data_IF_915727353540
#
_entry.id   IF_915727353540
#
_cell.length_a   1.000
_cell.length_b   1.000
_cell.length_c   1.000
_cell.angle_alpha   90.00
_cell.angle_beta   90.00
_cell.angle_gamma   90.00
#
_symmetry.space_group_name_H-M   'P 1'
#
loop_
_entity.id
_entity.type
_entity.pdbx_description
1 polymer ?
#
# COMPACT_ATOMS: atom_id res chain seq x y z
N UNK A 1 31.46 21.33 5.36
CA UNK A 1 30.77 20.39 6.45
C UNK A 1 29.26 20.53 7.13
N UNK A 2 29.22 21.52 7.96
CA UNK A 2 27.33 21.57 8.27
C UNK A 2 26.46 21.48 7.53
N UNK A 3 26.65 21.93 6.38
CA UNK A 3 25.93 22.53 5.34
C UNK A 3 25.48 21.18 4.23
N UNK A 4 26.72 20.40 4.00
CA UNK A 4 27.06 19.31 2.75
C UNK A 4 26.61 17.89 3.81
N UNK A 5 26.18 17.83 5.06
CA UNK A 5 25.35 16.95 6.33
C UNK A 5 23.94 17.29 5.90
N UNK A 6 23.77 18.68 5.77
CA UNK A 6 21.92 18.96 5.51
C UNK A 6 21.61 18.69 4.56
N UNK A 7 22.26 18.94 3.77
CA UNK A 7 22.21 18.48 2.14
C UNK A 7 21.78 17.12 1.60
N UNK A 8 22.91 16.29 2.45
CA UNK A 8 22.92 14.95 2.54
C UNK A 8 21.49 14.53 3.11
N UNK A 9 21.16 14.60 4.02
CA UNK A 9 19.88 13.96 5.23
C UNK A 9 18.87 14.69 4.16
N UNK A 10 19.07 15.71 3.64
CA UNK A 10 17.67 16.48 2.98
C UNK A 10 17.41 15.44 1.78
N UNK A 11 18.88 15.41 0.99
CA UNK A 11 18.69 14.12 -0.40
C UNK A 11 18.05 12.94 0.52
N UNK A 12 18.70 12.25 1.58
CA UNK A 12 18.48 10.98 1.85
C UNK A 12 16.55 10.84 2.02
N UNK A 13 16.08 11.92 2.63
CA UNK A 13 15.16 12.32 3.30
C UNK A 13 13.96 12.06 1.80
N UNK A 14 14.30 12.87 0.93
CA UNK A 14 13.72 12.79 -0.28
C UNK A 14 13.75 11.95 -1.13
N UNK A 15 14.53 10.76 -1.47
CA UNK A 15 15.09 9.72 -2.09
C UNK A 15 14.00 9.34 -1.05
N UNK A 16 14.10 8.45 0.45
CA UNK A 16 13.55 7.44 0.74
C UNK A 16 11.77 7.67 0.74
N UNK A 17 11.57 9.18 1.08
CA UNK A 17 10.32 9.34 0.58
C UNK A 17 9.86 9.12 -0.65
N UNK A 18 10.32 9.77 -1.49
CA UNK A 18 9.65 9.62 -3.27
C UNK A 18 9.82 7.64 -3.46
N UNK A 19 11.13 7.00 -2.90
CA UNK A 19 10.39 5.66 -2.70
C UNK A 19 9.25 4.95 -2.11
N UNK A 20 8.61 5.59 -0.95
CA UNK A 20 7.78 4.97 -0.17
C UNK A 20 6.52 5.54 -1.15
N UNK A 21 6.34 6.83 -1.26
CA UNK A 21 5.30 7.36 -2.09
C UNK A 21 5.20 6.06 -3.74
N UNK A 22 6.27 5.69 -4.51
CA UNK A 22 5.94 5.16 -5.74
C UNK A 22 5.15 3.63 -4.77
N UNK A 23 6.17 2.89 -4.09
CA UNK A 23 6.14 1.60 -3.56
C UNK A 23 4.66 1.62 -3.07
N UNK A 24 3.71 2.65 -2.45
CA UNK A 24 2.52 2.08 -2.31
C UNK A 24 1.67 2.79 -3.96
N UNK A 25 1.77 3.35 -4.32
CA UNK A 25 1.50 3.56 -5.86
C UNK A 25 1.57 1.84 -5.93
N UNK A 26 2.28 1.37 -6.06
CA UNK A 26 2.48 0.30 -7.09
C UNK A 26 1.80 -1.15 -5.94
N UNK A 27 1.64 -0.79 -5.18
CA UNK A 27 1.13 -2.04 -4.18
C UNK A 27 -0.25 -2.25 -4.06
N UNK A 28 -0.73 -0.92 -4.34
CA UNK A 28 -2.10 -0.46 -4.48
C UNK A 28 -3.35 -0.69 -5.92
N UNK A 29 -1.88 -0.21 -6.80
CA UNK A 29 -2.46 -0.92 -7.97
C UNK A 29 -2.30 -2.59 -8.53
N UNK A 30 -1.17 -3.35 -7.71
CA UNK A 30 -1.05 -4.38 -7.76
C UNK A 30 -2.04 -5.13 -6.93
N UNK A 31 -2.38 -4.87 -6.14
CA UNK A 31 -4.06 -5.09 -5.04
C UNK A 31 -5.19 -5.46 -6.25
N UNK A 32 -5.46 -4.12 -6.91
CA UNK A 32 -6.52 -3.92 -7.41
C UNK A 32 -5.95 -4.81 -8.31
N UNK A 33 -5.06 -5.38 -9.20
CA UNK A 33 -4.73 -5.95 -10.32
C UNK A 33 -5.08 -7.47 -9.58
N UNK A 34 -4.97 -7.40 -8.62
CA UNK A 34 -5.31 -9.01 -8.07
C UNK A 34 -6.32 -9.46 -7.84
N UNK A 35 -7.27 -8.36 -7.18
CA UNK A 35 -8.89 -8.27 -7.05
C UNK A 35 -9.44 -8.71 -8.32
N UNK A 36 -9.17 -7.97 -9.34
CA UNK A 36 -9.74 -8.05 -10.67
C UNK A 36 -9.60 -9.43 -11.18
N UNK A 37 -8.24 -9.94 -10.90
CA UNK A 37 -7.78 -11.35 -11.82
C UNK A 37 -8.68 -12.44 -10.65
N UNK A 38 -8.52 -12.29 -9.95
CA UNK A 38 -8.99 -13.44 -8.48
C UNK A 38 -10.19 -13.60 -8.26
N UNK A 39 -11.33 -11.93 -8.23
CA UNK A 39 -12.64 -11.97 -7.85
C UNK A 39 -13.04 -11.47 -8.96
N UNK A 40 -13.16 -12.06 -10.05
CA UNK A 40 -13.65 -11.54 -11.53
C UNK A 40 -15.25 -11.68 -11.12
N UNK A 41 -16.22 -10.78 -11.40
CA UNK A 41 -17.59 -10.71 -11.23
C UNK A 41 -18.16 -10.77 -9.64
N UNK A 42 -17.32 -10.41 -8.97
CA UNK A 42 -17.43 -10.55 -7.58
C UNK A 42 -17.63 -8.92 -7.07
N UNK A 43 -18.94 -8.65 -6.46
CA UNK A 43 -18.67 -7.05 -5.86
C UNK A 43 -18.42 -6.93 -4.37
N UNK A 44 -17.53 -6.99 -3.82
CA UNK A 44 -16.88 -6.99 -2.65
C UNK A 44 -17.90 -6.29 -1.95
N UNK A 45 -17.80 -5.09 -2.40
CA UNK A 45 -18.56 -4.33 -1.32
C UNK A 45 -20.20 -4.22 -1.23
N UNK A 46 -20.86 -5.03 -2.47
CA UNK A 46 -22.47 -5.83 -2.28
C UNK A 46 -22.09 -6.43 -1.69
N UNK A 47 -21.25 -7.45 -1.20
CA UNK A 47 -21.10 -9.14 -0.55
C UNK A 47 -21.04 -8.46 0.88
N UNK A 48 -19.67 -8.02 1.58
CA UNK A 48 -20.17 -6.88 2.51
C UNK A 48 -21.59 -6.52 3.36
N UNK A 49 -22.18 -5.73 2.07
CA UNK A 49 -23.09 -5.22 2.48
C UNK A 49 -24.43 -6.07 3.03
N UNK A 50 -24.63 -7.48 1.74
CA UNK A 50 -25.19 -8.50 1.93
C UNK A 50 -24.81 -9.40 3.08
N UNK A 51 -24.07 -8.66 3.89
CA UNK A 51 -23.44 -9.44 5.30
C UNK A 51 -22.34 -10.74 5.35
N UNK A 52 -21.70 -10.77 4.08
CA UNK A 52 -20.88 -11.67 3.72
C UNK A 52 -19.67 -11.68 4.14
N UNK A 53 -19.31 -12.26 5.83
CA UNK A 53 -17.78 -12.57 5.98
C UNK A 53 -16.85 -12.42 5.59
N UNK A 54 -17.08 -13.74 4.69
CA UNK A 54 -15.51 -13.91 3.87
C UNK A 54 -15.01 -12.55 2.86
N UNK A 55 -16.19 -12.07 2.57
CA UNK A 55 -15.78 -10.90 1.96
C UNK A 55 -15.49 -9.98 2.87
N UNK A 56 -15.65 -9.55 3.62
CA UNK A 56 -15.31 -8.40 4.57
C UNK A 56 -14.07 -9.15 5.28
N UNK A 57 -13.63 -10.05 5.68
CA UNK A 57 -12.33 -10.79 6.00
C UNK A 57 -10.78 -10.69 4.49
N UNK A 58 -11.52 -10.81 3.72
CA UNK A 58 -10.49 -10.85 2.33
C UNK A 58 -10.36 -9.18 2.28
N UNK A 59 -11.56 -8.26 2.64
CA UNK A 59 -11.25 -6.86 2.33
C UNK A 59 -10.14 -6.20 3.55
N UNK A 60 -10.56 -6.80 4.88
CA UNK A 60 -9.39 -6.67 5.77
C UNK A 60 -8.19 -6.84 5.75
N UNK A 61 -7.89 -8.32 5.11
CA UNK A 61 -6.52 -9.23 4.63
C UNK A 61 -5.65 -8.16 3.87
N UNK A 62 -6.64 -7.68 2.96
CA UNK A 62 -5.73 -6.22 2.02
C UNK A 62 -5.39 -4.82 2.31
N UNK A 63 -6.54 -4.89 3.60
CA UNK A 63 -5.87 -3.60 4.25
C UNK A 63 -4.56 -3.56 5.14
N UNK A 64 -4.30 -4.99 5.96
CA UNK A 64 -3.71 -5.55 6.44
C UNK A 64 -2.16 -5.31 5.48
N UNK A 65 -2.18 -5.48 4.54
CA UNK A 65 -1.31 -5.82 3.65
C UNK A 65 -0.94 -4.37 2.69
N UNK A 66 -1.81 -3.73 2.44
CA UNK A 66 -1.03 -2.16 2.51
C UNK A 66 -0.55 -1.59 3.92
N UNK A 67 -1.16 -1.86 4.85
CA UNK A 67 -0.34 -1.28 6.22
C UNK A 67 1.01 -1.79 5.88
N UNK A 68 1.37 -2.90 5.83
CA UNK A 68 2.79 -3.53 6.01
C UNK A 68 3.64 -2.92 5.41
N UNK A 69 3.20 -2.73 3.84
CA UNK A 69 4.02 -2.11 2.86
C UNK A 69 4.15 -1.16 2.98
N UNK A 70 3.14 -0.20 3.49
CA UNK A 70 3.64 1.13 4.29
C UNK A 70 4.83 1.26 5.38
N UNK A 71 4.38 0.42 6.34
CA UNK A 71 5.20 0.32 7.54
C UNK A 71 6.67 -0.34 6.77
N UNK A 72 6.91 -1.23 5.54
CA UNK A 72 8.04 -1.02 5.11
C UNK A 72 8.87 0.28 4.31
N UNK A 73 8.29 0.58 3.57
CA UNK A 73 7.99 1.89 3.25
C UNK A 73 9.03 3.07 3.88
N UNK A 74 8.25 3.04 4.78
CA UNK A 74 8.96 4.12 6.30
C UNK A 74 10.07 3.81 6.71
N UNK A 75 10.52 2.77 6.79
CA UNK A 75 12.09 1.95 7.28
C UNK A 75 12.66 2.83 6.32
N UNK A 76 13.29 3.78 6.58
CA UNK A 76 14.87 3.87 6.32
C UNK A 76 15.07 5.51 7.49
#
# INVERSE_FOLDING_TARGET
MEIEFFSASLINLAINLGYSVIAIIVSVYALFWVDKKLLKGIDIEAEIKGGNVAAAIFASAILIFVAIVMAFGFKG
#
